data_IF_053667907478
#
_entry.id   IF_053667907478
#
_cell.length_a   1.000
_cell.length_b   1.000
_cell.length_c   1.000
_cell.angle_alpha   90.00
_cell.angle_beta   90.00
_cell.angle_gamma   90.00
#
_symmetry.space_group_name_H-M   'P 1'
#
loop_
_entity.id
_entity.type
_entity.pdbx_description
1 polymer ?
#
# COMPACT_ATOMS: atom_id res chain seq x y z
N UNK A 1 -0.26 19.84 -84.99
CA UNK A 1 -1.29 19.20 -84.62
C UNK A 1 -1.37 18.55 -83.65
N UNK A 2 -1.95 18.11 -82.73
CA UNK A 2 -1.81 17.17 -81.65
C UNK A 2 -0.56 16.78 -80.81
N UNK A 3 -0.39 16.97 -79.52
CA UNK A 3 -0.32 16.40 -78.11
C UNK A 3 -0.86 14.70 -77.62
N UNK A 4 0.24 14.09 -77.28
CA UNK A 4 0.45 14.30 -75.64
C UNK A 4 1.07 12.81 -75.30
N UNK A 5 2.31 13.39 -73.90
CA UNK A 5 2.65 12.45 -73.56
C UNK A 5 2.38 11.12 -73.10
N UNK A 6 3.41 10.67 -72.10
CA UNK A 6 3.66 9.61 -71.10
C UNK A 6 3.95 7.93 -71.25
N UNK A 7 4.60 7.11 -70.73
CA UNK A 7 4.60 6.53 -69.59
C UNK A 7 5.90 6.35 -69.15
N UNK A 8 6.29 7.22 -67.91
CA UNK A 8 7.14 6.53 -66.86
C UNK A 8 6.33 5.90 -66.06
N UNK A 9 6.70 4.94 -65.56
CA UNK A 9 6.38 4.01 -64.20
C UNK A 9 6.53 4.72 -63.21
N UNK A 10 5.87 5.66 -61.99
CA UNK A 10 6.30 5.84 -60.66
C UNK A 10 5.54 4.78 -60.13
N UNK A 11 6.56 3.82 -59.62
CA UNK A 11 6.25 2.81 -58.57
C UNK A 11 6.17 3.47 -57.14
N UNK A 12 5.01 3.70 -56.71
CA UNK A 12 4.80 4.32 -55.43
C UNK A 12 4.46 3.36 -54.46
N UNK A 13 6.09 3.23 -53.99
CA UNK A 13 5.71 2.27 -52.56
C UNK A 13 5.41 3.10 -51.25
N UNK A 14 4.11 2.61 -50.98
CA UNK A 14 3.54 3.40 -49.54
C UNK A 14 3.91 2.78 -48.64
N UNK A 15 5.11 3.46 -48.03
CA UNK A 15 5.61 2.92 -46.79
C UNK A 15 4.51 3.46 -45.51
N UNK A 16 3.22 2.02 -45.65
CA UNK A 16 2.68 2.10 -44.32
C UNK A 16 3.49 2.08 -43.06
N UNK A 17 3.60 3.29 -42.70
CA UNK A 17 4.55 3.44 -41.43
C UNK A 17 3.00 2.60 -40.51
N UNK A 18 3.11 2.03 -40.15
CA UNK A 18 2.25 1.45 -38.87
C UNK A 18 3.00 2.15 -37.27
N UNK A 19 2.06 3.25 -36.63
CA UNK A 19 2.23 3.63 -36.04
C UNK A 19 2.10 2.61 -34.82
N UNK A 20 3.14 2.02 -34.53
CA UNK A 20 2.39 1.07 -32.95
C UNK A 20 2.70 1.71 -32.19
N UNK A 21 1.56 2.27 -31.72
CA UNK A 21 1.01 2.80 -30.71
C UNK A 21 1.13 1.72 -29.40
N UNK A 22 2.37 2.01 -28.45
CA UNK A 22 2.36 1.14 -27.37
C UNK A 22 1.07 1.03 -26.75
N UNK A 23 0.44 0.03 -27.18
CA UNK A 23 -0.63 -0.59 -26.40
C UNK A 23 -0.15 -0.23 -24.57
N UNK A 24 0.11 0.81 -24.51
CA UNK A 24 0.40 0.41 -22.81
C UNK A 24 -0.86 -0.25 -22.05
N UNK A 25 -1.51 -1.29 -22.08
CA UNK A 25 -2.07 -2.09 -21.78
C UNK A 25 -1.54 -2.45 -20.23
N UNK A 26 -2.79 -2.74 -19.23
CA UNK A 26 -2.40 -2.99 -18.07
C UNK A 26 -1.01 -4.11 -18.05
N UNK A 27 -0.31 -3.92 -17.31
CA UNK A 27 1.41 -4.77 -17.04
C UNK A 27 1.71 -4.97 -15.05
N UNK A 28 2.51 -5.74 -15.34
CA UNK A 28 2.66 -6.05 -13.35
C UNK A 28 4.22 -6.16 -13.87
N UNK A 29 5.11 -5.53 -12.78
CA UNK A 29 6.18 -5.32 -12.60
C UNK A 29 6.75 -5.72 -11.16
N UNK A 30 7.92 -5.95 -11.68
CA UNK A 30 9.09 -6.16 -10.14
C UNK A 30 10.30 -4.58 -10.52
N UNK A 31 10.23 -4.04 -8.90
CA UNK A 31 10.91 -3.37 -8.92
C UNK A 31 12.07 -3.21 -7.49
N UNK A 32 13.05 -3.13 -7.45
CA UNK A 32 14.29 -2.66 -6.09
C UNK A 32 14.22 -1.21 -6.02
N UNK A 33 13.84 0.07 -6.87
CA UNK A 33 13.16 1.38 -7.30
C UNK A 33 12.32 2.15 -7.08
N UNK A 34 11.73 2.80 -6.22
CA UNK A 34 10.51 3.58 -6.88
C UNK A 34 10.93 4.65 -8.07
N UNK A 35 11.57 4.78 -8.58
CA UNK A 35 12.32 5.76 -10.01
C UNK A 35 10.82 5.19 -10.94
N UNK A 36 10.76 3.62 -11.70
CA UNK A 36 9.92 3.15 -12.65
C UNK A 36 8.26 3.53 -12.26
N UNK A 37 8.20 3.60 -11.02
CA UNK A 37 6.59 4.50 -10.86
C UNK A 37 6.42 6.12 -10.83
N UNK A 38 7.45 6.39 -10.92
CA UNK A 38 7.46 8.00 -11.25
C UNK A 38 7.31 7.91 -12.37
N UNK A 39 8.20 7.01 -13.68
CA UNK A 39 8.23 7.27 -15.13
C UNK A 39 6.87 6.78 -15.45
N UNK A 40 6.12 5.52 -15.11
CA UNK A 40 4.80 4.99 -15.73
C UNK A 40 3.78 6.41 -14.80
N UNK A 41 3.98 6.79 -13.98
CA UNK A 41 2.87 8.13 -13.35
C UNK A 41 3.13 8.64 -14.50
N UNK A 42 4.10 9.41 -14.41
CA UNK A 42 4.35 10.54 -16.07
C UNK A 42 3.61 9.90 -17.52
N UNK A 43 3.66 8.79 -17.95
CA UNK A 43 3.54 8.44 -18.59
C UNK A 43 1.81 8.31 -18.91
N UNK A 44 1.15 7.93 -17.66
CA UNK A 44 -0.57 7.86 -18.02
C UNK A 44 -0.92 9.82 -17.40
N UNK A 45 0.09 9.99 -16.74
CA UNK A 45 -0.62 11.57 -16.86
C UNK A 45 -0.11 12.44 -18.25
N UNK A 46 0.36 11.82 -18.96
CA UNK A 46 0.97 12.51 -20.46
C UNK A 46 -0.13 12.21 -21.43
N UNK A 47 -0.67 10.71 -20.92
CA UNK A 47 -1.33 9.83 -22.02
C UNK A 47 -3.08 10.49 -21.58
N UNK A 48 -3.83 10.59 -20.18
CA UNK A 48 -5.40 10.26 -20.08
C UNK A 48 -5.61 12.05 -19.64
N UNK A 49 -4.07 12.34 -18.97
CA UNK A 49 -4.29 14.01 -17.82
C UNK A 49 -4.56 13.50 -16.48
N UNK A 50 -3.21 13.89 -15.81
CA UNK A 50 -3.14 13.71 -14.48
C UNK A 50 -3.92 13.75 -13.34
N UNK A 51 -5.50 14.11 -13.55
CA UNK A 51 -6.80 14.10 -12.57
C UNK A 51 -7.38 13.04 -12.86
N UNK A 52 -7.17 11.94 -13.93
CA UNK A 52 -7.59 10.59 -14.40
C UNK A 52 -6.22 9.87 -13.73
N UNK A 53 -5.97 10.04 -13.09
CA UNK A 53 -4.35 8.75 -12.98
C UNK A 53 -4.86 9.07 -11.38
N UNK A 54 -4.81 7.70 -10.24
CA UNK A 54 -4.81 7.42 -9.40
C UNK A 54 -3.34 6.52 -9.05
N UNK A 55 -2.50 7.14 -8.17
CA UNK A 55 -1.24 6.42 -7.69
C UNK A 55 -2.07 5.94 -6.35
N UNK A 56 -1.81 4.54 -5.99
CA UNK A 56 -1.84 3.90 -4.63
C UNK A 56 -0.64 3.01 -3.97
N UNK A 57 -0.50 3.50 -2.89
CA UNK A 57 0.81 2.70 -2.32
C UNK A 57 0.61 2.23 -1.02
N UNK A 58 0.93 0.93 -0.99
CA UNK A 58 1.08 0.20 0.89
C UNK A 58 2.31 1.14 1.87
N UNK A 59 1.98 0.66 3.09
CA UNK A 59 3.16 1.69 3.78
C UNK A 59 3.99 0.23 4.52
N UNK A 60 3.76 -0.96 4.63
CA UNK A 60 4.95 -1.44 5.21
C UNK A 60 5.86 -2.16 4.18
N UNK A 61 7.02 -2.04 4.49
CA UNK A 61 8.28 -2.21 3.43
C UNK A 61 8.24 -1.34 2.27
N UNK A 62 6.95 -0.52 1.94
CA UNK A 62 6.75 -0.16 0.35
C UNK A 62 7.06 1.76 0.77
N UNK A 63 6.15 2.16 1.69
CA UNK A 63 6.64 3.30 2.41
C UNK A 63 7.49 4.13 3.47
N UNK A 64 7.58 2.89 4.45
CA UNK A 64 7.97 2.98 5.52
C UNK A 64 8.53 1.66 5.28
N UNK A 65 10.07 1.39 6.66
CA UNK A 65 10.47 0.31 7.34
C UNK A 65 10.57 0.52 8.60
N UNK A 66 10.58 -0.52 9.29
CA UNK A 66 11.13 -0.53 10.92
C UNK A 66 12.32 -0.17 10.79
N UNK A 67 12.93 0.66 11.70
CA UNK A 67 14.37 0.96 11.71
C UNK A 67 15.26 -0.56 12.61
N UNK A 68 14.26 -0.90 13.22
CA UNK A 68 14.46 -2.71 13.89
C UNK A 68 13.64 -3.72 13.40
N UNK A 69 14.53 -4.81 13.78
CA UNK A 69 13.62 -6.14 13.18
C UNK A 69 12.36 -6.34 14.58
N UNK A 70 12.46 -6.06 15.89
CA UNK A 70 11.04 -6.36 16.93
C UNK A 70 10.39 -5.13 15.80
N UNK A 71 8.85 -5.63 15.83
CA UNK A 71 8.18 -4.66 15.08
C UNK A 71 7.98 -4.80 13.61
N UNK A 72 8.95 -5.46 13.24
CA UNK A 72 9.38 -5.52 11.31
C UNK A 72 7.85 -6.10 11.04
N UNK A 73 7.58 -6.04 9.82
CA UNK A 73 6.53 -6.58 8.76
C UNK A 73 6.95 -8.44 9.12
N UNK A 74 8.06 -8.70 8.59
CA UNK A 74 8.86 -9.84 8.58
C UNK A 74 8.79 -10.54 9.94
N UNK A 75 9.10 -9.61 10.97
CA UNK A 75 8.73 -10.13 12.39
C UNK A 75 7.21 -10.75 12.89
N UNK A 76 5.88 -9.65 12.48
CA UNK A 76 5.04 -9.73 12.54
C UNK A 76 4.63 -11.20 11.69
N UNK A 77 4.79 -11.42 10.64
CA UNK A 77 4.10 -12.75 9.66
C UNK A 77 4.95 -13.94 10.73
N UNK A 78 6.51 -13.66 11.16
CA UNK A 78 6.88 -14.65 12.02
C UNK A 78 6.29 -15.24 13.12
N UNK A 79 5.67 -14.25 14.06
CA UNK A 79 4.72 -14.25 15.26
C UNK A 79 3.29 -14.80 14.74
N UNK A 80 2.45 -14.27 13.81
CA UNK A 80 1.40 -14.88 13.26
C UNK A 80 2.05 -16.76 13.22
N UNK A 81 2.97 -16.99 12.06
CA UNK A 81 3.65 -18.62 12.16
C UNK A 81 3.92 -19.43 13.13
N UNK A 82 4.19 -18.36 14.48
CA UNK A 82 4.45 -19.08 15.62
C UNK A 82 3.13 -19.87 16.41
N UNK A 83 2.29 -18.74 16.38
CA UNK A 83 0.79 -18.87 16.69
C UNK A 83 -0.09 -20.00 16.32
N UNK A 84 0.24 -19.99 14.67
CA UNK A 84 -0.58 -20.51 14.03
C UNK A 84 -0.02 -22.30 14.11
N UNK A 85 1.65 -22.50 13.68
CA UNK A 85 2.12 -23.77 13.30
C UNK A 85 3.07 -24.23 14.59
N UNK A 86 3.40 -23.14 15.48
CA UNK A 86 4.75 -23.87 16.87
C UNK A 86 4.20 -22.99 18.20
N UNK A 87 2.59 -22.99 18.01
CA UNK A 87 2.48 -22.28 19.66
C UNK A 87 3.19 -22.45 21.04
N UNK A 88 3.74 -23.40 21.19
CA UNK A 88 4.50 -23.65 22.44
C UNK A 88 5.89 -23.12 22.23
N UNK A 89 6.87 -22.41 20.89
CA UNK A 89 7.53 -21.60 21.04
C UNK A 89 7.94 -20.84 22.03
N UNK A 90 9.45 -20.25 22.94
CA UNK A 90 9.52 -19.81 23.55
C UNK A 90 9.85 -18.27 22.92
N UNK A 91 9.69 -18.37 21.94
CA UNK A 91 9.77 -16.95 21.19
C UNK A 91 8.66 -16.33 20.72
N UNK A 92 7.06 -16.99 20.87
CA UNK A 92 6.26 -16.66 20.71
C UNK A 92 5.50 -15.30 22.34
N UNK A 93 5.06 -14.17 21.13
CA UNK A 93 4.89 -13.29 22.25
C UNK A 93 3.65 -12.74 22.36
N UNK A 94 2.77 -13.24 21.60
CA UNK A 94 1.27 -13.30 22.12
C UNK A 94 0.35 -14.70 21.96
N UNK A 95 -0.29 -14.97 23.41
CA UNK A 95 -1.12 -15.77 23.12
C UNK A 95 -2.76 -16.61 21.93
N UNK A 96 -2.63 -15.71 21.34
CA UNK A 96 -3.97 -15.27 19.95
C UNK A 96 -3.31 -13.93 19.58
N UNK A 97 -4.24 -13.79 17.96
CA UNK A 97 -3.91 -12.87 17.10
C UNK A 97 -4.05 -11.44 17.61
N UNK A 98 -5.24 -11.13 18.73
CA UNK A 98 -5.67 -9.74 19.13
C UNK A 98 -4.45 -9.43 19.97
N UNK A 99 -3.62 -10.22 20.84
CA UNK A 99 -2.19 -9.84 21.50
C UNK A 99 -1.22 -9.84 20.81
N UNK A 100 -0.94 -10.33 19.69
CA UNK A 100 -0.07 -10.19 18.62
C UNK A 100 -0.50 -8.55 18.17
N UNK A 101 -1.54 -8.27 17.96
CA UNK A 101 -1.64 -6.75 17.20
C UNK A 101 -2.06 -6.08 18.28
N UNK A 102 -2.28 -5.88 19.91
CA UNK A 102 -2.07 -4.75 20.47
C UNK A 102 -0.10 -4.80 21.16
N UNK A 103 0.54 -5.96 20.93
CA UNK A 103 2.03 -5.85 20.62
C UNK A 103 2.86 -5.12 19.87
N UNK A 104 2.25 -5.42 18.29
CA UNK A 104 2.37 -4.61 17.29
C UNK A 104 2.03 -3.24 17.01
N UNK A 105 0.97 -2.62 18.26
CA UNK A 105 0.94 -1.33 18.39
C UNK A 105 1.34 -0.45 19.50
N UNK A 106 1.94 -1.35 20.40
CA UNK A 106 2.93 -1.06 21.19
C UNK A 106 4.28 -1.08 20.82
N UNK A 107 5.06 -1.55 19.50
CA UNK A 107 6.01 -1.53 18.96
C UNK A 107 6.22 -0.31 17.82
N UNK A 108 4.58 -0.43 17.27
CA UNK A 108 4.73 0.78 16.31
C UNK A 108 4.70 2.39 17.18
N UNK A 109 4.19 2.59 18.48
CA UNK A 109 3.97 3.88 18.79
C UNK A 109 5.25 3.77 19.62
N UNK A 110 6.25 3.21 19.88
CA UNK A 110 7.65 2.99 20.47
C UNK A 110 8.82 3.17 19.62
N UNK A 111 8.80 3.09 18.57
CA UNK A 111 9.79 2.52 17.70
C UNK A 111 9.66 2.78 16.22
N UNK A 112 10.93 3.84 15.58
CA UNK A 112 11.16 4.63 14.24
C UNK A 112 10.77 3.61 13.10
N UNK A 113 10.76 4.49 11.56
CA UNK A 113 10.45 3.75 10.73
C UNK A 113 10.91 5.07 9.48
N UNK A 114 11.85 4.29 8.74
CA UNK A 114 12.23 4.93 7.41
C UNK A 114 11.59 4.75 6.38
N UNK A 115 11.95 6.10 5.58
CA UNK A 115 11.52 5.40 3.97
C UNK A 115 12.53 4.02 3.03
N UNK A 116 12.58 3.42 2.53
CA UNK A 116 13.17 2.49 1.77
C UNK A 116 14.08 3.19 1.44
N UNK A 117 13.96 4.51 0.21
CA UNK A 117 14.88 5.17 -0.08
C UNK A 117 14.40 6.58 0.06
N UNK A 118 15.64 6.96 0.17
CA UNK A 118 16.21 8.47 1.03
C UNK A 118 15.20 9.55 0.24
N UNK A 119 15.09 9.32 -0.92
CA UNK A 119 14.45 10.31 -1.75
C UNK A 119 13.43 9.68 -2.10
N UNK A 120 12.41 8.85 -1.65
CA UNK A 120 11.30 8.21 -1.97
C UNK A 120 10.42 9.52 -1.70
N UNK A 121 10.42 10.14 -0.79
CA UNK A 121 9.24 11.47 -0.16
C UNK A 121 9.82 12.33 -1.03
N UNK A 122 10.28 13.00 -1.91
CA UNK A 122 10.77 13.66 -2.73
C UNK A 122 10.17 12.89 -4.14
N UNK A 123 9.97 11.66 -4.51
CA UNK A 123 9.47 11.30 -5.69
C UNK A 123 8.06 11.70 -5.18
N UNK A 124 7.39 10.83 -4.42
CA UNK A 124 5.98 11.41 -4.42
C UNK A 124 5.74 12.20 -4.48
N UNK A 125 6.62 13.64 -3.29
CA UNK A 125 6.35 14.62 -3.87
C UNK A 125 6.24 15.29 -5.43
N UNK A 126 6.99 14.93 -6.04
CA UNK A 126 7.17 14.91 -7.43
C UNK A 126 5.40 14.64 -8.24
N UNK A 127 5.09 13.36 -7.87
CA UNK A 127 3.72 12.75 -8.28
C UNK A 127 3.11 13.57 -8.07
N UNK A 128 2.74 13.78 -6.71
CA UNK A 128 1.81 14.86 -6.18
C UNK A 128 1.61 16.15 -7.02
N UNK A 129 2.69 16.72 -7.46
CA UNK A 129 3.44 17.93 -8.27
C UNK A 129 2.86 17.73 -9.74
N UNK A 130 3.10 16.79 -10.32
CA UNK A 130 1.81 16.08 -11.64
C UNK A 130 0.30 17.10 -11.51
N UNK A 131 -0.27 16.29 -10.13
CA UNK A 131 -1.76 16.77 -10.48
C UNK A 131 -2.65 15.40 -10.13
N UNK A 132 -1.82 14.53 -10.00
CA UNK A 132 -2.19 13.06 -9.85
C UNK A 132 -2.91 13.19 -8.40
N UNK A 133 -3.75 11.82 -8.22
CA UNK A 133 -4.23 11.98 -6.94
C UNK A 133 -3.15 10.62 -6.33
N UNK A 134 -2.70 10.66 -4.92
CA UNK A 134 -2.39 9.42 -4.06
C UNK A 134 -3.26 8.93 -2.93
N UNK A 135 -3.02 7.34 -2.81
CA UNK A 135 -4.32 7.26 -2.06
C UNK A 135 -2.73 6.04 -1.61
N UNK A 136 -2.96 6.65 0.21
CA UNK A 136 -2.45 5.20 0.70
C UNK A 136 -3.03 4.02 0.99
N UNK A 137 -2.80 3.16 0.54
CA UNK A 137 -3.47 1.50 1.32
C UNK A 137 -3.19 0.76 1.75
N UNK A 138 -3.37 0.73 2.81
CA UNK A 138 -2.98 -0.43 4.20
C UNK A 138 -3.66 -1.31 4.63
N UNK A 139 -2.81 -2.60 4.83
CA UNK A 139 -3.24 -3.81 6.26
C UNK A 139 -3.51 -3.26 7.21
N UNK A 140 -3.18 -2.23 7.82
CA UNK A 140 -2.83 -1.55 9.05
C UNK A 140 -4.67 -1.23 9.33
N UNK A 141 -5.00 -1.59 10.29
CA UNK A 141 -6.41 -1.16 11.21
C UNK A 141 -6.28 -0.09 11.68
N UNK A 142 -7.47 0.81 12.28
CA UNK A 142 -7.70 2.12 12.82
C UNK A 142 -6.77 2.40 13.91
N UNK A 143 -7.11 1.79 14.81
CA UNK A 143 -5.60 1.59 15.95
C UNK A 143 -4.45 1.68 15.84
N UNK A 144 -3.44 1.69 14.66
CA UNK A 144 -2.54 2.27 14.31
C UNK A 144 -2.23 3.49 13.11
N UNK A 145 -3.30 4.44 13.24
CA UNK A 145 -3.42 5.41 12.71
C UNK A 145 -2.30 6.62 12.89
N UNK A 146 -2.40 6.98 14.57
CA UNK A 146 -1.34 7.77 15.00
C UNK A 146 -0.30 7.35 15.01
N UNK A 147 0.10 6.31 15.00
CA UNK A 147 1.49 6.00 15.31
C UNK A 147 2.29 6.07 13.43
N UNK A 148 1.36 5.81 12.45
CA UNK A 148 1.24 5.49 11.14
C UNK A 148 1.52 6.68 10.58
N UNK A 149 0.36 7.88 10.89
CA UNK A 149 0.73 9.04 10.29
C UNK A 149 1.94 10.01 11.06
N UNK A 150 2.17 9.60 12.27
CA UNK A 150 3.64 10.28 12.70
C UNK A 150 4.65 9.58 11.91
N UNK A 151 4.69 8.60 11.44
CA UNK A 151 6.24 8.13 10.85
C UNK A 151 6.21 8.59 9.22
N UNK A 152 5.15 8.68 8.80
CA UNK A 152 4.64 9.57 7.55
C UNK A 152 5.33 10.44 7.25
N UNK A 153 4.77 11.43 8.72
CA UNK A 153 4.88 13.17 8.31
C UNK A 153 6.54 13.26 8.58
N UNK A 154 6.82 11.97 9.93
CA UNK A 154 8.49 12.23 9.80
C UNK A 154 9.87 12.04 8.86
N UNK A 155 8.91 10.73 8.00
CA UNK A 155 9.89 10.76 6.79
C UNK A 155 9.50 11.95 5.94
N UNK A 156 8.46 12.82 5.80
CA UNK A 156 8.23 13.56 5.08
C UNK A 156 7.40 13.46 4.28
N UNK A 157 6.30 12.58 4.25
CA UNK A 157 5.23 12.54 3.64
C UNK A 157 3.97 13.52 3.76
N UNK A 158 3.17 14.42 2.69
CA UNK A 158 2.15 14.82 2.86
C UNK A 158 0.90 13.95 2.18
N UNK A 159 0.20 13.40 2.19
CA UNK A 159 -0.59 12.35 1.44
C UNK A 159 -2.04 13.61 1.52
N UNK A 160 -2.36 14.38 2.53
CA UNK A 160 -3.74 15.10 2.80
C UNK A 160 -3.35 16.00 1.50
N UNK A 161 -2.60 16.82 0.32
CA UNK A 161 -2.42 17.15 -0.68
C UNK A 161 -3.22 16.99 -1.55
N UNK A 162 -3.26 15.55 -1.89
CA UNK A 162 -3.89 15.19 -3.70
C UNK A 162 -4.53 14.01 -3.03
N UNK A 163 -4.97 13.93 -1.68
CA UNK A 163 -5.74 12.61 -1.00
C UNK A 163 -7.50 12.71 -1.77
N UNK A 164 -7.92 11.87 -2.25
CA UNK A 164 -9.57 11.75 -2.97
C UNK A 164 -10.79 12.29 -2.10
N UNK A 165 -11.49 13.46 -2.51
CA UNK A 165 -12.55 13.09 -1.71
C UNK A 165 -13.17 12.43 -1.50
N UNK A 166 -13.90 11.78 -0.94
CA UNK A 166 -15.01 10.77 -1.01
C UNK A 166 -16.28 11.28 -0.72
N UNK A 167 -17.67 10.84 -0.96
CA UNK A 167 -19.02 10.78 -0.53
C UNK A 167 -19.71 9.66 0.45
N UNK A 168 -19.91 9.68 1.44
CA UNK A 168 -20.12 8.02 2.28
C UNK A 168 -21.70 8.03 1.68
N UNK A 169 -22.35 8.42 1.71
CA UNK A 169 -24.15 9.05 1.64
C UNK A 169 -24.12 9.57 0.29
N UNK A 170 -25.25 8.85 -0.58
CA UNK A 170 -26.02 9.28 -1.69
C UNK A 170 -26.28 10.99 -1.63
N UNK A 171 -25.92 11.88 -2.31
CA UNK A 171 -27.02 13.04 -1.98
C UNK A 171 -26.19 14.38 -0.94
N UNK A 172 -24.66 13.80 -0.71
CA UNK A 172 -24.20 14.91 0.17
C UNK A 172 -22.73 15.21 -0.71
N UNK A 173 -22.83 15.52 -1.66
CA UNK A 173 -21.75 16.06 -2.70
C UNK A 173 -21.19 17.37 -2.39
N UNK A 174 -21.78 18.25 -1.74
CA UNK A 174 -21.77 19.47 -0.83
C UNK A 174 -21.19 19.40 -0.10
N UNK A 175 -20.85 18.68 1.33
CA UNK A 175 -20.04 18.22 2.55
C UNK A 175 -19.60 16.82 2.47
N UNK A 176 -18.14 17.08 1.76
CA UNK A 176 -17.17 16.32 1.99
C UNK A 176 -16.32 15.76 3.36
N UNK A 177 -17.12 15.20 3.90
CA UNK A 177 -16.27 14.24 5.12
C UNK A 177 -15.76 15.32 5.74
N UNK A 178 -15.73 14.80 7.13
CA UNK A 178 -14.51 15.05 8.37
C UNK A 178 -13.27 14.00 8.48
N UNK A 179 -11.90 14.53 7.93
CA UNK A 179 -10.81 13.49 8.46
C UNK A 179 -11.04 12.59 9.67
N UNK A 180 -10.78 11.28 9.25
CA UNK A 180 -10.69 10.25 10.51
C UNK A 180 -12.10 9.35 10.45
N UNK A 181 -13.09 9.34 9.15
CA UNK A 181 -14.22 8.47 9.12
C UNK A 181 -13.98 7.46 8.64
N UNK A 182 -14.52 6.54 10.12
CA UNK A 182 -15.16 4.90 10.12
C UNK A 182 -15.95 4.49 9.21
N UNK A 183 -16.03 3.16 8.49
CA UNK A 183 -17.13 2.85 7.90
C UNK A 183 -17.30 1.52 7.89
N UNK A 184 -18.46 0.75 7.35
CA UNK A 184 -18.55 -0.52 7.09
C UNK A 184 -17.94 -0.36 5.20
N UNK A 185 -17.23 -0.91 4.38
CA UNK A 185 -16.71 -1.11 3.54
C UNK A 185 -17.88 -1.59 2.11
N UNK A 186 -18.86 -2.47 2.75
CA UNK A 186 -19.66 -2.97 2.03
C UNK A 186 -20.79 -4.07 2.57
N UNK A 187 -21.83 -3.98 1.98
CA UNK A 187 -22.86 -5.32 2.41
C UNK A 187 -22.95 -6.18 1.14
N UNK A 188 -22.94 -7.63 1.62
CA UNK A 188 -23.16 -8.87 0.40
C UNK A 188 -24.75 -8.61 -0.07
N UNK A 189 -25.60 -8.48 0.28
CA UNK A 189 -26.66 -8.42 0.34
C UNK A 189 -27.21 -7.25 -1.08
N UNK A 190 -25.98 -6.15 -1.28
CA UNK A 190 -26.21 -4.74 -2.08
C UNK A 190 -24.74 -4.41 -2.47
N UNK A 191 -23.96 -5.58 -2.92
CA UNK A 191 -22.43 -4.91 -3.23
C UNK A 191 -22.73 -4.01 -4.29
N UNK A 192 -23.92 -3.50 -5.11
CA UNK A 192 -23.46 -2.49 -6.20
C UNK A 192 -23.45 -0.89 -5.47
N UNK A 193 -24.08 -1.03 -4.31
CA UNK A 193 -24.16 0.22 -3.64
C UNK A 193 -22.67 0.62 -2.77
N UNK A 194 -22.09 -0.07 -2.95
CA UNK A 194 -19.96 -0.32 -2.58
C UNK A 194 -19.61 -0.34 -4.07
N UNK A 195 -20.07 0.18 -5.08
CA UNK A 195 -19.06 -0.48 -5.97
C UNK A 195 -18.66 -1.77 -6.33
N UNK A 196 -19.17 -2.41 -5.98
CA UNK A 196 -18.67 -3.79 -5.94
C UNK A 196 -20.03 -4.56 -6.89
N UNK A 197 -19.64 -5.76 -7.60
CA UNK A 197 -20.65 -6.97 -8.11
C UNK A 197 -20.44 -8.35 -7.44
N UNK A 198 -21.59 -8.81 -7.28
CA UNK A 198 -22.03 -9.76 -6.84
C UNK A 198 -20.94 -11.14 -7.31
N UNK A 199 -20.30 -10.89 -8.66
CA UNK A 199 -19.07 -11.75 -9.21
C UNK A 199 -18.13 -11.51 -8.45
N UNK A 200 -17.65 -10.14 -8.32
CA UNK A 200 -16.58 -9.84 -7.47
C UNK A 200 -16.38 -10.25 -5.70
N UNK A 201 -17.61 -9.87 -5.20
CA UNK A 201 -17.68 -10.70 -4.07
C UNK A 201 -17.49 -12.01 -3.77
N UNK A 202 -17.79 -13.34 -4.82
CA UNK A 202 -17.19 -13.87 -5.01
C UNK A 202 -15.84 -15.09 -5.04
N UNK A 203 -15.09 -14.20 -6.16
CA UNK A 203 -14.43 -14.58 -6.52
C UNK A 203 -13.14 -13.71 -5.47
N UNK A 204 -13.26 -12.50 -5.07
CA UNK A 204 -12.51 -11.97 -3.99
C UNK A 204 -12.63 -12.90 -2.73
N UNK A 205 -13.59 -14.04 -2.34
CA UNK A 205 -14.19 -14.39 -1.30
C UNK A 205 -14.11 -13.17 -0.12
N UNK A 206 -14.99 -12.53 -0.55
CA UNK A 206 -15.21 -11.18 0.79
C UNK A 206 -16.29 -11.84 1.80
N UNK A 207 -16.01 -11.66 3.06
CA UNK A 207 -16.70 -12.44 3.84
C UNK A 207 -18.09 -11.13 4.37
N UNK A 208 -19.46 -12.16 4.83
CA UNK A 208 -20.56 -11.23 5.31
C UNK A 208 -20.13 -10.31 6.06
N UNK A 209 -19.53 -10.66 6.76
CA UNK A 209 -18.91 -9.71 7.69
C UNK A 209 -17.92 -8.68 7.86
N UNK A 210 -17.65 -7.65 7.10
CA UNK A 210 -16.79 -7.34 6.87
C UNK A 210 -16.15 -6.51 8.31
N UNK A 211 -15.33 -5.99 7.96
CA UNK A 211 -14.76 -4.99 9.10
C UNK A 211 -14.69 -3.67 9.08
N UNK A 212 -14.44 -2.75 10.16
CA UNK A 212 -14.35 -1.66 9.74
C UNK A 212 -13.42 -1.02 8.87
N UNK A 213 -13.59 0.04 8.44
CA UNK A 213 -12.00 0.77 7.11
C UNK A 213 -12.25 1.90 7.75
N UNK A 214 -11.25 2.74 7.64
CA UNK A 214 -10.99 4.54 8.10
C UNK A 214 -10.41 4.86 6.63
N UNK A 215 -11.05 6.30 6.71
CA UNK A 215 -10.31 7.21 5.87
C UNK A 215 -9.81 8.25 6.28
N UNK A 216 -8.68 8.99 6.12
CA UNK A 216 -8.25 10.37 6.61
C UNK A 216 -7.02 10.91 5.90
N UNK A 217 -6.55 11.66 5.75
CA UNK A 217 -5.24 12.57 5.36
C UNK A 217 -4.54 11.44 3.84
N UNK A 218 -5.73 11.01 3.11
CA UNK A 218 -4.95 10.57 2.07
C UNK A 218 -4.59 8.75 2.80
N UNK A 219 -5.13 7.94 3.68
CA UNK A 219 -4.56 7.14 3.70
C UNK A 219 -6.04 6.13 4.04
N UNK A 220 -6.00 5.26 3.58
CA UNK A 220 -6.84 4.09 3.74
C UNK A 220 -6.89 3.14 4.42
N UNK A 221 -6.91 2.84 5.56
CA UNK A 221 -6.80 1.66 6.77
C UNK A 221 -8.00 0.70 6.60
N UNK A 222 -7.77 -0.59 5.92
CA UNK A 222 -8.59 -1.53 5.20
C UNK A 222 -8.78 -2.70 6.20
N UNK A 223 -7.81 -2.55 7.46
CA UNK A 223 -7.95 -3.71 8.80
C UNK A 223 -7.86 -5.45 7.95
N UNK A 224 -6.76 -5.30 7.18
CA UNK A 224 -6.45 -7.02 6.72
C UNK A 224 -7.57 -7.21 5.70
N UNK A 225 -8.56 -6.14 5.21
CA UNK A 225 -9.37 -6.62 4.03
C UNK A 225 -8.83 -6.61 3.03
N UNK A 226 -9.56 -7.15 1.69
CA UNK A 226 -9.08 -7.67 0.40
C UNK A 226 -8.62 -6.37 -0.54
N UNK A 227 -7.65 -5.79 -0.21
CA UNK A 227 -6.71 -4.47 -0.96
C UNK A 227 -7.67 -4.37 -2.43
N UNK A 228 -8.15 -4.81 -3.37
CA UNK A 228 -8.54 -5.08 -4.58
C UNK A 228 -9.96 -4.68 -4.35
N UNK A 229 -10.36 -5.47 -3.67
CA UNK A 229 -11.90 -4.59 -3.32
C UNK A 229 -12.24 -3.58 -2.56
N UNK A 230 -10.68 -3.65 -1.71
CA UNK A 230 -11.39 -1.81 -1.13
C UNK A 230 -11.04 -0.36 -1.74
N UNK A 231 -10.03 -0.81 -2.59
CA UNK A 231 -9.51 0.25 -3.83
C UNK A 231 -10.75 0.49 -4.99
N UNK A 232 -11.66 -0.75 -5.31
CA UNK A 232 -12.86 -0.41 -6.30
C UNK A 232 -13.84 0.08 -5.24
N UNK A 233 -14.07 -0.29 -4.54
CA UNK A 233 -14.93 0.49 -3.28
C UNK A 233 -15.09 2.00 -2.83
N UNK A 234 -13.35 2.34 -2.65
CA UNK A 234 -12.95 3.70 -2.93
C UNK A 234 -13.67 4.15 -3.94
N UNK A 235 -12.36 3.92 -4.79
CA UNK A 235 -13.41 4.93 -5.94
C UNK A 235 -14.53 4.97 -6.58
N UNK A 236 -15.42 4.23 -6.22
CA UNK A 236 -17.21 4.08 -6.22
C UNK A 236 -17.20 5.53 -5.47
N UNK A 237 -16.95 5.40 -3.89
CA UNK A 237 -17.10 6.45 -2.91
C UNK A 237 -16.62 8.34 -3.62
N UNK A 238 -15.39 7.58 -4.14
CA UNK A 238 -14.83 9.14 -5.04
C UNK A 238 -15.40 9.35 -6.04
N UNK A 239 -16.24 9.13 -6.71
CA UNK A 239 -17.22 8.99 -7.58
C UNK A 239 -16.66 10.19 -8.77
N UNK A 240 -15.17 10.12 -8.73
CA UNK A 240 -14.59 10.82 -10.28
C UNK A 240 -13.79 9.46 -11.02
N UNK A 241 -13.76 9.95 -12.21
CA UNK A 241 -13.79 9.02 -13.41
C UNK A 241 -12.09 8.56 -13.70
N UNK A 242 -11.71 7.62 -12.86
CA UNK A 242 -9.98 7.47 -13.26
C UNK A 242 -10.17 6.51 -14.47
N UNK A 243 -8.91 6.59 -15.08
CA UNK A 243 -8.97 6.15 -16.44
C UNK A 243 -7.69 5.16 -16.42
N UNK A 244 -6.45 5.79 -15.58
CA UNK A 244 -5.07 4.33 -15.08
C UNK A 244 -4.84 4.66 -13.67
N UNK A 245 -4.43 3.17 -13.02
CA UNK A 245 -3.94 2.86 -11.65
C UNK A 245 -2.62 2.79 -11.97
N UNK A 246 -2.11 3.48 -10.79
CA UNK A 246 -0.56 2.78 -10.61
C UNK A 246 -0.84 2.07 -8.95
N UNK A 247 -0.32 1.20 -8.91
CA UNK A 247 -0.23 0.44 -7.74
C UNK A 247 1.23 -0.68 -7.36
N UNK A 248 1.52 0.24 -5.83
CA UNK A 248 2.97 -0.05 -5.25
C UNK A 248 2.91 -0.88 -4.10
N UNK A 249 3.65 -1.56 -3.72
CA UNK A 249 3.17 -2.88 -2.47
C UNK A 249 4.67 -4.06 -2.93
N UNK A 250 5.08 -4.07 -1.24
CA UNK A 250 6.14 -5.50 -1.36
C UNK A 250 5.61 -6.60 -1.40
N UNK A 251 4.51 -7.18 -1.16
CA UNK A 251 3.85 -8.32 -1.01
C UNK A 251 3.11 -8.33 -1.88
N UNK A 252 3.70 -9.41 -3.35
CA UNK A 252 3.22 -9.83 -4.33
C UNK A 252 1.72 -10.44 -4.69
N UNK A 253 1.45 -10.74 -3.74
CA UNK A 253 -0.29 -11.45 -3.39
C UNK A 253 -1.14 -10.23 -3.22
N UNK A 254 -0.91 -9.05 -2.36
CA UNK A 254 -1.61 -7.74 -2.67
C UNK A 254 -1.33 -6.97 -4.20
N UNK A 255 -0.09 -6.66 -5.31
CA UNK A 255 0.04 -6.86 -6.00
C UNK A 255 -0.87 -7.49 -7.12
N UNK A 256 -0.86 -8.97 -6.91
CA UNK A 256 -1.57 -9.49 -8.44
C UNK A 256 -2.82 -10.01 -7.63
N UNK A 257 -3.30 -9.25 -6.50
CA UNK A 257 -5.07 -9.33 -6.38
C UNK A 257 -5.32 -7.67 -6.79
N UNK A 258 -4.34 -6.92 -6.80
CA UNK A 258 -5.20 -5.16 -7.29
C UNK A 258 -5.21 -5.12 -8.59
N UNK A 259 -4.05 -6.19 -9.30
CA UNK A 259 -4.18 -6.07 -10.69
C UNK A 259 -4.73 -6.54 -11.29
N UNK A 260 -5.53 -7.91 -11.06
CA UNK A 260 -7.14 -8.49 -11.16
C UNK A 260 -7.96 -7.86 -10.90
N UNK A 261 -8.32 -7.08 -9.91
CA UNK A 261 -9.31 -6.71 -9.70
C UNK A 261 -9.34 -5.26 -10.47
N UNK A 262 -8.73 -4.76 -10.95
CA UNK A 262 -8.50 -3.22 -11.96
C UNK A 262 -8.64 -3.74 -13.31
N UNK A 263 -8.06 -4.54 -13.63
CA UNK A 263 -7.80 -5.66 -15.06
C UNK A 263 -9.34 -5.84 -15.67
N UNK A 264 -10.28 -6.40 -14.88
CA UNK A 264 -11.60 -6.90 -14.81
C UNK A 264 -12.91 -5.67 -14.91
N UNK A 265 -12.40 -4.49 -14.13
CA UNK A 265 -13.01 -3.53 -14.83
C UNK A 265 -12.56 -2.52 -15.98
N UNK A 266 -11.77 -3.19 -16.66
CA UNK A 266 -10.90 -2.46 -18.24
C UNK A 266 -10.43 -0.96 -17.64
N UNK A 267 -9.59 -1.09 -16.48
CA UNK A 267 -8.82 -0.08 -16.21
C UNK A 267 -7.39 -0.58 -16.94
N UNK A 268 -6.55 1.08 -17.63
CA UNK A 268 -5.25 0.65 -17.22
C UNK A 268 -4.59 0.54 -16.02
N UNK A 269 -4.34 -0.48 -15.52
CA UNK A 269 -3.15 -0.48 -14.26
C UNK A 269 -2.11 -1.35 -14.72
N UNK A 270 -0.82 -0.42 -13.78
CA UNK A 270 0.13 -0.99 -13.51
C UNK A 270 0.36 -1.19 -11.99
N UNK A 271 1.04 -2.64 -11.31
CA UNK A 271 1.41 -2.67 -10.14
C UNK A 271 2.63 -3.35 -10.27
N UNK A 272 3.15 -2.46 -9.23
CA UNK A 272 4.33 -2.68 -8.98
C UNK A 272 5.04 -3.58 -7.57
N UNK A 273 5.35 -5.04 -7.83
CA UNK A 273 5.98 -5.49 -6.48
C UNK A 273 7.27 -4.87 -6.36
N UNK A 274 7.32 -3.99 -5.19
CA UNK A 274 8.37 -3.48 -4.97
C UNK A 274 9.25 -4.26 -3.95
N UNK A 275 10.70 -4.64 -4.04
CA UNK A 275 11.25 -5.45 -3.56
C UNK A 275 13.01 -5.05 -2.97
N UNK A 276 12.69 -3.75 -2.44
CA UNK A 276 13.98 -2.85 -1.72
C UNK A 276 14.15 -3.33 -0.39
N UNK A 277 13.61 -3.69 0.23
CA UNK A 277 13.53 -4.09 1.79
C UNK A 277 13.36 -5.92 1.40
N UNK A 278 13.75 -6.40 0.20
CA UNK A 278 13.57 -7.96 0.52
C UNK A 278 15.01 -8.68 0.60
N UNK A 279 16.66 -7.63 1.09
CA UNK A 279 17.53 -8.46 1.41
C UNK A 279 17.39 -8.35 2.90
N UNK A 280 16.56 -7.47 3.50
CA UNK A 280 16.26 -7.10 4.93
C UNK A 280 15.77 -8.40 5.42
N UNK A 281 14.41 -9.12 4.58
CA UNK A 281 13.23 -9.66 4.80
C UNK A 281 13.83 -10.94 4.81
N UNK A 282 14.44 -11.39 3.87
CA UNK A 282 15.43 -12.52 3.78
C UNK A 282 16.41 -12.65 4.92
N UNK A 283 17.08 -11.57 5.56
CA UNK A 283 18.08 -11.53 6.52
C UNK A 283 17.14 -11.83 7.89
N UNK A 284 16.46 -11.53 7.91
CA UNK A 284 15.27 -11.88 9.03
C UNK A 284 15.26 -13.42 9.09
N UNK A 285 14.17 -13.71 8.00
CA UNK A 285 13.88 -14.99 7.96
C UNK A 285 14.57 -16.39 8.36
N UNK A 286 15.60 -15.91 7.82
CA UNK A 286 17.08 -17.05 7.74
C UNK A 286 17.61 -16.52 8.77
N UNK A 287 17.92 -15.04 9.48
CA UNK A 287 18.70 -15.15 10.49
C UNK A 287 18.37 -15.59 12.05
N UNK A 288 19.35 -15.69 12.85
CA UNK A 288 19.33 -15.66 14.34
C UNK A 288 18.32 -14.88 14.50
N UNK A 289 16.93 -15.81 15.74
CA UNK A 289 15.91 -14.67 16.24
C UNK A 289 16.17 -14.23 17.85
N UNK A 290 18.09 -14.84 18.16
CA UNK A 290 17.78 -14.48 19.71
C UNK A 290 17.95 -12.65 19.81
N UNK A 291 18.00 -12.49 19.21
CA UNK A 291 18.76 -10.63 19.45
C UNK A 291 16.82 -10.09 19.40
N UNK A 292 16.12 -10.02 18.83
CA UNK A 292 14.88 -9.80 18.61
C UNK A 292 14.08 -10.23 19.80
N UNK A 293 14.19 -11.46 20.39
CA UNK A 293 13.66 -12.06 21.67
C UNK A 293 13.50 -11.36 22.78
N UNK A 294 15.18 -11.25 22.60
CA UNK A 294 16.27 -10.63 23.97
C UNK A 294 15.43 -9.05 24.21
N UNK A 295 14.89 -7.94 22.72
CA UNK A 295 14.56 -6.85 23.12
C UNK A 295 13.30 -7.62 23.57
N UNK A 296 12.46 -7.94 22.92
CA UNK A 296 11.05 -7.99 23.22
C UNK A 296 11.14 -8.58 24.90
N UNK A 297 11.92 -9.50 25.56
CA UNK A 297 11.83 -9.83 26.92
C UNK A 297 12.38 -8.71 27.79
N UNK A 298 13.37 -8.09 27.04
CA UNK A 298 13.51 -6.55 28.24
C UNK A 298 11.98 -5.68 27.95
N UNK A 299 11.49 -5.32 27.10
CA UNK A 299 10.30 -4.61 26.72
C UNK A 299 9.34 -5.31 27.74
N UNK A 300 8.74 -6.69 28.03
CA UNK A 300 7.90 -7.04 28.33
C UNK A 300 8.11 -7.17 30.10
N UNK A 301 9.43 -7.75 30.77
CA UNK A 301 9.40 -7.15 31.76
C UNK A 301 9.63 -5.51 32.11
N UNK A 302 9.81 -4.20 31.42
CA UNK A 302 9.42 -3.35 31.71
C UNK A 302 7.97 -3.22 32.22
N UNK A 303 6.97 -3.93 31.16
CA UNK A 303 5.29 -3.66 31.42
C UNK A 303 4.96 -4.58 32.16
N UNK A 304 5.72 -5.41 32.88
CA UNK A 304 5.11 -6.48 33.96
C UNK A 304 5.80 -5.94 34.98
N UNK A 305 6.69 -4.77 35.39
CA UNK A 305 7.30 -4.47 36.36
C UNK A 305 8.35 -4.99 37.24
N UNK A 306 9.05 -6.15 36.12
CA UNK A 306 9.95 -7.08 36.71
C UNK A 306 11.31 -7.25 36.23
N UNK A 307 11.70 -5.87 35.93
CA UNK A 307 12.51 -4.79 35.77
C UNK A 307 13.98 -4.54 36.90
N UNK A 308 14.40 -5.79 36.58
CA UNK A 308 15.61 -5.47 37.76
C UNK A 308 16.31 -4.47 37.90
N UNK A 309 16.63 -3.85 39.19
CA UNK A 309 17.32 -2.52 39.67
C UNK A 309 18.58 -2.68 39.29
N UNK A 310 19.14 -1.24 38.57
CA UNK A 310 20.51 -1.75 38.01
C UNK A 310 21.05 -2.11 39.77
N UNK A 311 22.22 -3.12 39.70
CA UNK A 311 23.09 -3.47 40.67
C UNK A 311 23.86 -2.16 41.08
N UNK A 312 23.68 -0.94 42.06
CA UNK A 312 24.45 0.03 42.40
C UNK A 312 25.80 -0.65 42.84
N UNK A 313 26.93 -0.76 42.14
CA UNK A 313 28.37 -1.21 42.69
C UNK A 313 28.23 -0.59 44.25
N UNK A 314 28.41 -0.55 44.97
CA UNK A 314 28.89 -0.23 46.58
C UNK A 314 30.01 0.04 46.38
N UNK A 315 30.49 1.53 45.90
CA UNK A 315 32.07 1.93 46.16
C UNK A 315 32.48 1.61 47.81
N UNK A 316 32.90 0.52 47.56
CA UNK A 316 33.53 0.68 48.85
C UNK A 316 34.94 1.67 49.59
N UNK A 317 34.51 2.56 49.97
CA UNK A 317 35.20 3.60 50.82
C UNK A 317 36.67 3.12 51.43
N UNK A 318 37.44 3.27 51.35
CA UNK A 318 38.53 3.29 52.35
C UNK A 318 38.06 4.21 53.63
#
# INVERSE_FOLDING_TARGET
MTYRTSCQLATLITVLILAISPCWGSDFRETESFAPVVEQTQAYAHQFGPERVLVVMDIDNTLLAMDSDLGSDQWFEWQEFLLDQQPDSPHLVGQNFGELLEVQGLLYAAHHMHPPEAEQPEQVQELQNLGVDTLVLTSRGDDYRAATLRELKRAGYDFAKTAPRISLFAGDADNPYETGSRFIPYNTETPAAFGLTAHEMKVFHLPDNPREVSYADGVLMTSGQHKGAMLLMFMHLVNKPYDAIIYVDDHGRHVSRVYDAMARRGLDVTTFHYTHEAARVKQFAYGDKQEVTRQWQAIDALLHGEASQPEVAEAAAP
#
